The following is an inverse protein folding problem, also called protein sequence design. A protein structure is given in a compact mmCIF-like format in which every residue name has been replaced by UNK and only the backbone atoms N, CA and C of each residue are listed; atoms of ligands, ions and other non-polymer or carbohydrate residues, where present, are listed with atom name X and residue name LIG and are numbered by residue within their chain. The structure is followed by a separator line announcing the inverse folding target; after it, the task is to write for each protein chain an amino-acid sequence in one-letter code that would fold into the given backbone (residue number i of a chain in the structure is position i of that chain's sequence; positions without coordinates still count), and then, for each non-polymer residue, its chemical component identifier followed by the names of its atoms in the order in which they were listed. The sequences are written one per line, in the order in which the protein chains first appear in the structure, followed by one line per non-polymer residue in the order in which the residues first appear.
data_IF_040277886006
#
_entry.id   IF_040277886006
#
_cell.length_a   1.000
_cell.length_b   1.000
_cell.length_c   1.000
_cell.angle_alpha   90.00
_cell.angle_beta   90.00
_cell.angle_gamma   90.00
#
_symmetry.space_group_name_H-M   'P 1'
#
loop_
_entity.id
_entity.type
_entity.pdbx_description
1 polymer ?
#
# COMPACT_ATOMS: atom_id res chain seq x y z
N UNK A 1 4.56 9.20 15.54
CA UNK A 1 4.41 8.60 14.46
C UNK A 1 5.25 7.14 14.82
N UNK A 2 4.11 6.18 14.65
CA UNK A 2 4.90 4.82 15.07
C UNK A 2 5.80 4.24 14.40
N UNK A 3 6.87 4.01 14.76
CA UNK A 3 8.07 3.35 13.61
C UNK A 3 7.26 2.21 12.58
N UNK A 4 7.30 2.63 11.25
CA UNK A 4 6.58 1.40 10.69
C UNK A 4 7.37 -0.12 10.57
N UNK A 5 6.92 -0.30 11.12
CA UNK A 5 7.56 -1.54 11.36
C UNK A 5 7.68 -2.82 9.59
N UNK A 6 9.09 -2.44 9.32
CA UNK A 6 9.50 -3.34 7.75
C UNK A 6 9.39 -4.67 8.38
N UNK A 7 8.47 -5.22 7.57
CA UNK A 7 8.68 -7.39 7.32
C UNK A 7 10.31 -7.33 6.60
N UNK A 8 10.41 -8.07 7.15
CA UNK A 8 11.33 -9.13 6.69
C UNK A 8 11.01 -10.36 5.11
N UNK A 9 11.26 -10.27 4.19
CA UNK A 9 11.09 -11.20 3.18
C UNK A 9 12.42 -12.24 3.41
N UNK A 10 11.58 -13.25 3.05
CA UNK A 10 12.19 -14.30 2.95
C UNK A 10 11.51 -15.15 2.27
N UNK A 11 12.63 -16.01 1.10
CA UNK A 11 12.45 -16.94 -0.08
C UNK A 11 12.80 -18.43 0.88
N UNK A 12 12.01 -19.47 0.17
CA UNK A 12 12.21 -20.84 0.54
C UNK A 12 12.98 -21.33 -0.31
N UNK A 13 14.01 -21.94 0.17
CA UNK A 13 15.35 -22.80 -0.43
C UNK A 13 14.82 -24.33 -0.82
N UNK A 14 15.42 -24.82 -2.31
CA UNK A 14 15.01 -26.33 -2.25
C UNK A 14 14.90 -26.99 -0.62
N UNK A 15 15.56 -27.26 -0.15
CA UNK A 15 15.40 -27.88 1.26
C UNK A 15 14.87 -27.49 2.03
N UNK A 16 13.85 -26.60 1.97
CA UNK A 16 12.76 -25.82 3.20
C UNK A 16 13.19 -24.99 3.48
N UNK A 17 14.65 -24.40 3.54
CA UNK A 17 14.62 -23.62 4.58
C UNK A 17 14.23 -22.16 3.61
N UNK A 18 14.37 -20.97 5.08
CA UNK A 18 13.91 -19.62 4.49
C UNK A 18 15.42 -18.74 4.66
N UNK A 19 15.61 -18.02 3.93
CA UNK A 19 16.43 -17.05 3.46
C UNK A 19 16.55 -15.55 3.17
N UNK A 20 17.01 -14.63 3.53
CA UNK A 20 16.33 -13.32 3.54
C UNK A 20 16.31 -13.28 1.92
N UNK A 21 15.44 -12.51 1.01
CA UNK A 21 15.54 -12.25 0.33
C UNK A 21 15.98 -11.44 -0.68
N UNK A 22 16.33 -10.16 0.25
CA UNK A 22 17.00 -9.04 -0.37
C UNK A 22 18.15 -8.43 0.72
N UNK A 23 18.98 -7.56 0.58
CA UNK A 23 19.82 -7.18 1.17
C UNK A 23 18.95 -6.15 2.42
N UNK A 24 17.89 -5.50 2.25
CA UNK A 24 17.29 -5.23 2.76
C UNK A 24 16.83 -6.10 4.75
N UNK A 25 15.76 -7.23 3.75
CA UNK A 25 15.89 -8.24 5.00
C UNK A 25 16.67 -8.87 5.72
N UNK A 26 17.89 -8.72 4.78
CA UNK A 26 19.01 -9.11 5.73
C UNK A 26 19.81 -7.78 6.71
N UNK A 27 19.97 -6.94 6.25
CA UNK A 27 19.42 -6.09 7.37
C UNK A 27 18.81 -5.40 8.48
N UNK A 28 17.35 -5.70 8.33
CA UNK A 28 16.63 -5.81 8.93
C UNK A 28 16.45 -6.70 9.44
N UNK A 29 17.06 -8.30 9.75
CA UNK A 29 17.24 -9.23 10.70
C UNK A 29 18.86 -8.83 12.08
N UNK A 30 19.77 -8.18 10.86
CA UNK A 30 20.86 -7.68 11.93
C UNK A 30 20.03 -6.44 12.67
N UNK A 31 19.30 -5.40 12.21
CA UNK A 31 18.87 -4.03 13.41
C UNK A 31 18.39 -5.15 14.68
N UNK A 32 17.55 -6.01 14.27
CA UNK A 32 16.40 -7.16 15.01
C UNK A 32 17.27 -8.09 15.95
N UNK A 33 19.03 -8.13 15.77
CA UNK A 33 19.23 -8.78 16.33
C UNK A 33 19.31 -10.32 16.75
N UNK A 34 18.48 -10.96 15.28
CA UNK A 34 18.26 -12.21 15.49
C UNK A 34 19.34 -12.90 14.46
N UNK A 35 19.98 -14.37 15.28
CA UNK A 35 21.27 -14.36 14.80
C UNK A 35 20.86 -16.25 14.45
N UNK A 36 22.13 -16.31 14.36
CA UNK A 36 22.20 -18.07 13.68
C UNK A 36 22.10 -18.98 15.19
N UNK A 37 21.23 -20.26 15.53
CA UNK A 37 20.55 -20.70 16.59
C UNK A 37 19.46 -19.96 17.50
N UNK A 38 18.99 -18.71 16.75
CA UNK A 38 17.98 -18.65 17.79
C UNK A 38 16.44 -18.88 16.99
N UNK A 39 15.94 -19.37 18.38
CA UNK A 39 13.99 -19.59 17.71
C UNK A 39 13.42 -18.66 17.72
N UNK A 40 13.07 -18.34 16.49
CA UNK A 40 11.65 -17.43 16.21
C UNK A 40 10.56 -18.10 15.86
N UNK A 41 10.04 -17.30 16.67
CA UNK A 41 8.19 -17.96 16.08
C UNK A 41 7.78 -17.05 15.06
N UNK A 42 7.79 -17.23 13.56
CA UNK A 42 6.96 -16.85 12.60
C UNK A 42 5.48 -17.66 11.95
N UNK A 43 4.70 -17.10 11.48
CA UNK A 43 3.37 -17.25 10.98
C UNK A 43 3.75 -17.04 9.46
N UNK A 44 4.35 -17.63 8.25
CA UNK A 44 4.59 -17.39 7.25
C UNK A 44 3.63 -17.54 6.13
N UNK A 45 3.62 -16.19 5.18
CA UNK A 45 2.58 -16.26 4.18
C UNK A 45 3.00 -15.85 3.14
N UNK A 46 2.38 -16.51 2.47
CA UNK A 46 3.10 -16.10 0.45
C UNK A 46 2.77 -14.47 0.63
N UNK A 47 4.21 -13.62 -0.02
CA UNK A 47 4.53 -12.07 0.20
C UNK A 47 3.26 -11.85 -0.94
N UNK A 48 2.71 -11.28 -1.44
CA UNK A 48 2.41 -11.00 -2.86
C UNK A 48 3.29 -10.72 -3.59
N UNK A 49 3.03 -10.29 -5.00
CA UNK A 49 3.96 -9.04 -5.83
C UNK A 49 4.73 -8.11 -5.33
N UNK A 50 5.79 -7.75 -4.79
CA UNK A 50 6.00 -7.10 -4.28
C UNK A 50 6.40 -5.44 -5.00
N UNK A 51 6.19 -5.84 -6.52
CA UNK A 51 5.59 -4.65 -7.18
C UNK A 51 4.36 -3.92 -7.48
N UNK A 52 2.85 -5.10 -6.89
CA UNK A 52 2.39 -4.41 -6.38
C UNK A 52 1.84 -2.90 -6.67
N UNK A 53 2.33 -2.81 -5.20
CA UNK A 53 2.43 -1.09 -4.49
C UNK A 53 3.36 -0.44 -5.65
N UNK A 54 3.88 -0.28 -6.64
CA UNK A 54 4.15 0.48 -7.84
C UNK A 54 2.89 0.71 -8.68
N UNK A 55 2.16 -0.29 -8.98
CA UNK A 55 1.24 0.18 -9.62
C UNK A 55 0.00 1.05 -9.10
N UNK A 56 -0.37 0.81 -7.60
CA UNK A 56 -1.05 2.51 -6.93
C UNK A 56 -0.15 3.53 -7.25
N UNK A 57 1.37 3.35 -6.99
CA UNK A 57 1.96 4.81 -7.36
C UNK A 57 2.65 5.69 -8.22
N UNK A 58 2.06 4.56 -9.30
CA UNK A 58 2.12 4.66 -11.11
C UNK A 58 1.00 6.02 -11.47
N UNK A 59 -0.29 5.34 -10.77
CA UNK A 59 -1.73 5.82 -10.35
C UNK A 59 -1.63 7.23 -9.75
N UNK A 60 -1.16 7.54 -8.85
CA UNK A 60 -0.71 8.63 -7.98
C UNK A 60 -0.25 8.99 -8.63
N UNK A 61 1.24 8.92 -9.58
CA UNK A 61 2.11 10.02 -10.23
C UNK A 61 1.58 10.80 -11.26
N UNK A 62 0.38 9.97 -11.94
CA UNK A 62 -0.64 10.26 -13.08
C UNK A 62 -1.45 11.00 -12.96
N UNK A 63 -1.67 11.07 -11.31
CA UNK A 63 -2.57 12.08 -11.18
C UNK A 63 -2.21 13.32 -10.89
N UNK A 64 -0.83 13.07 -10.45
CA UNK A 64 0.22 14.92 -9.41
C UNK A 64 0.38 15.30 -11.01
N UNK A 65 0.45 14.46 -12.43
CA UNK A 65 0.86 15.40 -13.56
C UNK A 65 0.02 15.88 -14.11
N UNK A 66 -1.45 15.23 -13.90
CA UNK A 66 -2.71 15.53 -14.79
C UNK A 66 -3.70 16.82 -14.03
N UNK A 67 -3.70 16.77 -12.81
CA UNK A 67 -4.69 17.02 -11.85
C UNK A 67 -3.99 18.47 -11.12
N UNK A 68 -4.20 19.52 -11.10
CA UNK A 68 -4.18 20.64 -10.48
C UNK A 68 -4.55 19.96 -8.57
N UNK A 69 -5.20 19.67 -8.60
CA UNK A 69 -6.02 18.75 -7.04
C UNK A 69 -4.68 18.28 -6.01
N UNK A 70 -3.90 17.65 -7.12
CA UNK A 70 -2.78 17.18 -6.28
C UNK A 70 -1.65 17.62 -6.68
N UNK A 71 -0.81 19.11 -6.79
CA UNK A 71 0.21 19.74 -7.09
C UNK A 71 1.00 19.59 -5.51
N UNK A 72 2.03 19.78 -5.56
CA UNK A 72 2.90 20.04 -4.19
C UNK A 72 2.94 18.37 -3.84
N UNK A 73 1.87 17.63 -3.49
CA UNK A 73 1.74 16.17 -3.19
C UNK A 73 2.84 14.87 -3.56
N UNK A 74 3.14 13.97 -2.72
CA UNK A 74 3.50 13.09 -3.30
C UNK A 74 2.66 11.99 -3.38
N UNK A 75 3.25 11.00 -3.72
CA UNK A 75 2.51 9.87 -4.53
C UNK A 75 1.53 9.04 -3.31
N UNK A 76 2.26 8.76 -1.83
CA UNK A 76 2.01 8.56 -0.94
C UNK A 76 0.88 9.42 -0.04
N UNK A 77 0.65 10.75 -0.10
CA UNK A 77 0.10 11.41 0.18
C UNK A 77 -1.46 11.35 -0.62
N UNK A 78 -0.89 11.25 -1.89
CA UNK A 78 -2.70 11.46 -3.21
C UNK A 78 -3.51 9.87 -2.29
N UNK A 79 -2.86 8.80 -2.62
CA UNK A 79 -2.98 7.84 -2.24
C UNK A 79 -3.95 7.97 -1.19
N UNK A 80 -3.52 8.47 0.41
CA UNK A 80 -4.11 8.75 1.50
C UNK A 80 -5.45 9.07 1.20
N UNK A 81 -5.06 10.73 0.67
CA UNK A 81 -6.21 11.17 0.49
C UNK A 81 -7.42 10.52 -0.56
N UNK A 82 -7.12 9.88 -1.39
CA UNK A 82 -8.13 9.10 -2.36
C UNK A 82 -8.85 8.08 -1.19
N UNK A 83 -7.98 7.66 -0.57
CA UNK A 83 -8.75 6.84 0.52
C UNK A 83 -9.56 7.06 1.31
N UNK A 84 -9.46 8.72 2.22
CA UNK A 84 -9.86 9.54 3.13
C UNK A 84 -11.66 9.49 2.31
N UNK A 85 -10.71 10.42 0.67
CA UNK A 85 -12.65 10.82 0.27
C UNK A 85 -13.52 9.69 -0.33
N UNK A 86 -13.17 8.51 -0.59
CA UNK A 86 -13.76 7.75 -0.68
C UNK A 86 -13.58 6.30 0.31
N UNK A 87 -13.37 6.46 0.98
CA UNK A 87 -13.34 5.10 2.26
C UNK A 87 -13.24 4.15 1.42
N UNK A 88 -12.07 4.38 0.73
CA UNK A 88 -11.08 3.34 0.12
C UNK A 88 -10.12 2.35 1.36
N UNK A 89 -10.64 1.27 1.26
CA UNK A 89 -9.64 -0.09 2.25
C UNK A 89 -9.27 1.12 3.55
N UNK A 90 -10.29 1.63 3.95
CA UNK A 90 -10.88 1.90 5.57
C UNK A 90 -10.77 1.05 6.28
N UNK A 91 -10.62 1.42 7.82
CA UNK A 91 -11.67 0.94 9.07
C UNK A 91 -11.68 1.80 9.51
N UNK A 92 -13.09 1.80 10.00
CA UNK A 92 -13.69 2.98 10.98
C UNK A 92 -13.97 2.62 12.24
N UNK A 93 -13.75 3.69 12.80
CA UNK A 93 -13.57 3.73 14.78
C UNK A 93 -14.19 4.39 15.23
N UNK A 94 -14.95 4.73 15.98
CA UNK A 94 -15.87 5.45 16.73
C UNK A 94 -15.11 5.97 17.88
N UNK A 95 -14.65 7.50 17.79
CA UNK A 95 -14.09 8.72 18.86
C UNK A 95 -14.77 9.37 19.61
N UNK A 96 -15.36 9.04 21.06
CA UNK A 96 -15.83 10.36 21.76
C UNK A 96 -15.09 11.30 22.03
N UNK A 97 -15.30 12.36 21.50
CA UNK A 97 -14.83 14.02 21.02
C UNK A 97 -15.53 14.62 22.21
N UNK A 98 -14.64 15.25 23.32
CA UNK A 98 -15.54 15.70 24.23
C UNK A 98 -15.73 17.20 23.61
N UNK A 99 -17.27 17.85 24.33
CA UNK A 99 -18.45 18.27 23.52
C UNK A 99 -18.90 18.31 21.96
N UNK A 100 -18.55 17.38 21.37
CA UNK A 100 -19.31 16.92 20.04
C UNK A 100 -20.07 15.11 20.03
N UNK A 101 -19.74 15.02 21.04
CA UNK A 101 -20.53 13.35 20.91
C UNK A 101 -19.34 11.91 20.56
N UNK A 102 -20.26 11.08 19.72
CA UNK A 102 -19.36 9.67 19.36
C UNK A 102 -18.94 10.26 18.09
N UNK A 103 -17.85 10.89 16.95
CA UNK A 103 -17.74 10.76 15.92
C UNK A 103 -16.92 9.51 15.58
N UNK A 104 -17.45 9.48 14.05
CA UNK A 104 -16.88 8.38 13.07
C UNK A 104 -15.75 8.69 12.71
N UNK A 105 -14.50 7.94 12.65
CA UNK A 105 -13.85 8.71 11.72
C UNK A 105 -12.86 7.06 10.78
N UNK A 106 -12.80 7.67 9.66
CA UNK A 106 -12.24 6.54 9.31
C UNK A 106 -10.57 6.39 9.38
N UNK A 107 -10.30 5.26 9.00
CA UNK A 107 -8.56 4.86 9.21
C UNK A 107 -7.84 4.20 8.11
N UNK A 108 -7.45 4.55 7.08
CA UNK A 108 -7.31 4.11 5.62
C UNK A 108 -6.12 3.43 6.03
N UNK A 109 -5.94 1.96 5.84
CA UNK A 109 -5.06 0.71 5.90
C UNK A 109 -4.01 1.20 4.92
N UNK A 110 -2.78 0.84 5.21
CA UNK A 110 -1.74 0.30 4.73
C UNK A 110 -2.02 -0.49 3.46
N UNK A 111 -1.46 0.39 2.20
CA UNK A 111 -1.40 -1.19 0.93
C UNK A 111 -0.34 -1.70 0.97
N UNK A 112 0.50 -1.92 1.97
CA UNK A 112 2.33 -2.66 2.15
C UNK A 112 1.81 -4.14 1.93
N UNK A 113 2.48 -4.58 1.27
CA UNK A 113 2.33 -6.55 0.35
C UNK A 113 2.47 -7.24 1.83
N UNK A 114 2.27 -6.73 3.03
CA UNK A 114 2.69 -7.86 4.09
C UNK A 114 1.49 -7.57 4.74
N UNK A 115 0.38 -6.27 4.53
CA UNK A 115 -0.37 -5.82 5.35
C UNK A 115 -1.88 -6.39 4.68
N UNK A 116 -1.82 -6.85 3.62
CA UNK A 116 -3.56 -7.29 2.66
C UNK A 116 -2.77 -8.41 1.60
N UNK A 117 -3.59 -9.12 1.06
CA UNK A 117 -3.67 -10.23 0.61
C UNK A 117 -4.22 -9.24 -0.96
N UNK A 118 -3.92 -10.59 -1.96
CA UNK A 118 -3.84 -9.88 -3.75
C UNK A 118 -5.20 -9.67 -3.90
N UNK A 119 -6.07 -10.27 -3.48
CA UNK A 119 -7.51 -9.95 -3.94
C UNK A 119 -8.03 -8.81 -3.10
N UNK A 120 -7.60 -8.41 -2.05
CA UNK A 120 -7.96 -7.45 -0.92
C UNK A 120 -7.36 -6.11 -1.83
N UNK A 121 -6.19 -6.04 -2.10
CA UNK A 121 -5.40 -5.15 -3.06
C UNK A 121 -5.88 -4.69 -4.19
N UNK A 122 -6.58 -5.96 -5.04
CA UNK A 122 -7.07 -5.87 -6.54
C UNK A 122 -8.44 -4.67 -6.19
N UNK A 123 -9.29 -5.19 -5.36
CA UNK A 123 -11.04 -4.61 -4.63
C UNK A 123 -10.50 -3.00 -4.80
N UNK A 124 -9.23 -3.05 -3.47
CA UNK A 124 -8.69 -1.44 -3.77
C UNK A 124 -8.71 -0.38 -4.40
N UNK A 125 -7.64 -1.25 -5.16
CA UNK A 125 -7.20 -0.69 -6.81
C UNK A 125 -7.97 -0.50 -7.55
N UNK A 126 -9.21 -1.21 -7.63
CA UNK A 126 -10.53 -1.04 -8.75
C UNK A 126 -11.18 0.03 -8.03
N UNK A 127 -11.41 0.15 -6.78
CA UNK A 127 -11.97 1.13 -6.09
C UNK A 127 -11.53 2.52 -6.29
N UNK A 128 -9.79 2.85 -6.49
CA UNK A 128 -9.61 4.04 -7.07
C UNK A 128 -9.67 4.60 -8.21
N UNK A 129 -9.76 3.11 -8.90
CA UNK A 129 -9.94 3.98 -10.13
C UNK A 129 -11.24 4.00 -10.51
N UNK A 130 -12.21 3.69 -9.93
CA UNK A 130 -13.44 3.77 -10.22
C UNK A 130 -13.54 5.75 -9.19
N UNK A 131 -13.20 5.72 -8.26
CA UNK A 131 -13.59 7.22 -7.82
C UNK A 131 -12.90 8.19 -9.18
N UNK A 132 -11.47 7.88 -9.09
CA UNK A 132 -10.89 8.66 -10.13
C UNK A 132 -11.67 9.06 -11.37
N UNK A 133 -12.49 7.96 -11.86
CA UNK A 133 -13.55 7.99 -12.94
C UNK A 133 -14.33 9.19 -12.73
N UNK A 134 -15.28 8.57 -11.37
CA UNK A 134 -16.01 9.79 -10.95
C UNK A 134 -16.02 11.25 -10.96
N UNK A 135 -14.93 11.52 -9.99
CA UNK A 135 -14.19 12.63 -9.98
C UNK A 135 -13.43 13.44 -10.60
N UNK A 136 -12.35 12.90 -11.40
CA UNK A 136 -11.39 13.78 -12.22
C UNK A 136 -11.75 13.51 -13.76
N UNK A 137 -12.15 12.60 -13.75
CA UNK A 137 -11.77 11.79 -15.11
C UNK A 137 -13.25 10.78 -15.94
N UNK A 138 -14.17 12.12 -16.00
CA UNK A 138 -15.60 11.97 -15.98
C UNK A 138 -15.37 10.92 -17.64
N UNK A 139 -15.83 9.50 -17.89
CA UNK A 139 -15.88 9.35 -19.50
C UNK A 139 -14.65 8.33 -19.97
N UNK A 140 -13.68 8.37 -18.83
CA UNK A 140 -12.03 7.25 -18.79
C UNK A 140 -12.97 6.15 -18.19
N UNK A 141 -12.74 4.38 -18.93
CA UNK A 141 -12.58 3.76 -18.72
C UNK A 141 -11.48 3.13 -17.60
N UNK A 142 -11.82 2.37 -16.85
CA UNK A 142 -10.81 1.63 -15.85
C UNK A 142 -9.64 1.05 -16.77
N UNK A 143 -9.65 0.38 -18.12
CA UNK A 143 -8.81 -0.59 -18.83
C UNK A 143 -7.91 1.08 -19.44
N UNK A 144 -8.47 2.11 -19.77
CA UNK A 144 -7.49 3.18 -20.25
C UNK A 144 -6.98 3.72 -19.40
N UNK A 145 -7.45 4.18 -17.96
CA UNK A 145 -6.64 4.77 -16.97
C UNK A 145 -5.72 3.59 -16.29
N UNK A 146 -5.70 2.13 -16.75
CA UNK A 146 -4.58 1.19 -16.06
C UNK A 146 -3.37 1.53 -17.44
N UNK A 147 -3.98 1.70 -18.58
CA UNK A 147 -2.63 1.84 -19.88
C UNK A 147 -2.09 2.91 -19.34
N UNK A 148 -2.87 3.78 -19.29
CA UNK A 148 -2.10 5.19 -19.09
C UNK A 148 -0.88 5.36 -17.52
N UNK A 149 -1.43 5.04 -16.51
CA UNK A 149 -0.78 4.73 -15.43
C UNK A 149 0.25 3.42 -15.64
N UNK A 150 1.05 2.37 -16.64
CA UNK A 150 1.65 1.94 -17.07
C UNK A 150 2.62 1.63 -18.16
N UNK A 151 2.65 3.46 -18.92
CA UNK A 151 2.78 4.04 -19.80
C UNK A 151 4.46 5.12 -18.83
N UNK A 152 4.02 5.22 -17.54
CA UNK A 152 4.58 6.10 -16.45
C UNK A 152 5.84 4.55 -16.39
N UNK A 153 7.18 5.92 -16.14
CA UNK A 153 8.17 4.88 -15.96
C UNK A 153 8.69 5.44 -14.60
N UNK A 154 8.85 4.69 -13.85
CA UNK A 154 8.87 4.66 -12.57
C UNK A 154 10.23 4.65 -12.32
N UNK A 155 11.26 5.66 -11.64
CA UNK A 155 12.54 5.93 -11.40
C UNK A 155 12.47 5.37 -9.56
N UNK A 156 13.14 4.36 -9.51
CA UNK A 156 12.77 3.53 -8.35
C UNK A 156 12.63 3.91 -7.27
#
# INVERSE_FOLDING_TARGET
MAKQKRTVLLRVTDDGAFVPADDLSKQLLRQRKIRRGDLVSADPKKARNPTAWKRAHKLAQLLIENLDDFTNMDAHSVLKRLQFEADIGCERMDVKVPGYGVVSQRWPKSMSFDQMDEGEFQQVYGQFCQHIIDMYWNGLTQDQIEQMSNLLGVAA
#
